data_IF_630558589339
#
_entry.id   IF_630558589339
#
_cell.length_a   1.000
_cell.length_b   1.000
_cell.length_c   1.000
_cell.angle_alpha   90.00
_cell.angle_beta   90.00
_cell.angle_gamma   90.00
#
_symmetry.space_group_name_H-M   'P 1'
#
loop_
_entity.id
_entity.type
_entity.pdbx_description
1 polymer ?
#
# COMPACT_ATOMS: atom_id res chain seq x y z
N UNK A 1 18.66 -5.98 5.65
CA UNK A 1 18.29 -7.08 4.44
C UNK A 1 18.76 -5.45 3.39
N UNK A 2 19.62 -5.55 2.19
CA UNK A 2 20.15 -4.88 1.61
C UNK A 2 20.82 -5.21 0.56
N UNK A 3 21.11 -6.10 -0.16
CA UNK A 3 22.40 -6.71 -0.97
C UNK A 3 21.61 -6.54 -2.63
N UNK A 4 20.38 -6.99 -2.94
CA UNK A 4 19.80 -7.43 -4.45
C UNK A 4 18.52 -6.77 -4.84
N UNK A 5 18.56 -4.90 -4.13
CA UNK A 5 17.57 -4.63 -5.28
C UNK A 5 18.78 -4.00 -5.99
N UNK A 6 18.17 -2.83 -6.98
CA UNK A 6 18.66 -2.37 -7.76
C UNK A 6 19.53 -0.99 -7.33
N UNK A 7 20.91 -0.65 -7.21
CA UNK A 7 20.84 1.17 -6.59
C UNK A 7 20.63 1.79 -6.92
N UNK A 8 20.39 2.87 -6.34
CA UNK A 8 19.53 4.35 -6.65
C UNK A 8 20.23 5.15 -7.67
N UNK A 9 21.55 5.08 -8.21
CA UNK A 9 21.72 5.66 -9.53
C UNK A 9 21.61 4.91 -10.44
N UNK A 10 20.82 3.82 -10.52
CA UNK A 10 20.03 3.34 -11.62
C UNK A 10 18.39 2.87 -11.38
N UNK A 11 17.80 4.01 -10.66
CA UNK A 11 16.46 4.13 -10.34
C UNK A 11 15.42 4.44 -12.03
N UNK A 12 15.19 3.36 -11.84
CA UNK A 12 13.70 3.64 -13.22
C UNK A 12 13.22 4.75 -12.72
N UNK A 13 12.60 5.01 -11.46
CA UNK A 13 11.49 5.64 -11.16
C UNK A 13 12.25 6.85 -11.54
N UNK A 14 13.22 7.15 -11.02
CA UNK A 14 14.22 8.64 -10.88
C UNK A 14 14.10 9.09 -12.00
N UNK A 15 14.48 7.94 -13.03
CA UNK A 15 14.91 8.49 -14.35
C UNK A 15 13.29 9.30 -15.06
N UNK A 16 12.24 8.21 -14.86
CA UNK A 16 10.70 8.55 -15.09
C UNK A 16 10.62 10.24 -14.32
N UNK A 17 10.79 10.71 -13.23
CA UNK A 17 10.56 11.52 -12.70
C UNK A 17 11.67 13.03 -13.13
N UNK A 18 12.41 12.68 -13.51
CA UNK A 18 13.45 13.64 -14.03
C UNK A 18 13.23 13.79 -15.63
N UNK A 19 12.79 12.85 -16.08
CA UNK A 19 12.37 12.83 -17.47
C UNK A 19 12.99 12.29 -18.40
N UNK A 20 14.20 11.55 -17.78
CA UNK A 20 14.59 11.09 -18.90
C UNK A 20 14.37 9.38 -19.46
N UNK A 21 12.82 8.57 -18.76
CA UNK A 21 12.58 7.40 -19.14
C UNK A 21 10.91 8.39 -18.95
N UNK A 22 10.32 7.12 -19.87
CA UNK A 22 8.73 7.69 -20.63
C UNK A 22 8.10 7.15 -19.25
N UNK A 23 6.84 7.83 -19.18
CA UNK A 23 5.76 7.01 -18.31
C UNK A 23 4.45 8.11 -18.60
N UNK A 24 3.54 6.93 -18.74
CA UNK A 24 1.87 7.59 -18.82
C UNK A 24 1.52 8.40 -17.55
N UNK A 25 1.39 9.59 -17.42
CA UNK A 25 1.42 10.01 -16.25
C UNK A 25 -0.54 10.50 -15.56
N UNK A 26 -0.53 10.38 -14.69
CA UNK A 26 -1.91 10.80 -13.96
C UNK A 26 -1.60 12.26 -13.23
N UNK A 27 -0.43 12.22 -12.85
CA UNK A 27 -0.05 13.07 -12.02
C UNK A 27 1.51 13.59 -11.98
N UNK A 28 1.87 14.35 -12.39
CA UNK A 28 3.18 14.80 -12.81
C UNK A 28 3.94 15.49 -11.86
N UNK A 29 5.55 15.48 -12.40
CA UNK A 29 5.95 16.24 -10.71
C UNK A 29 6.05 17.32 -11.28
N UNK A 30 5.79 18.61 -10.01
CA UNK A 30 5.86 19.80 -9.86
C UNK A 30 6.60 20.34 -9.27
N UNK A 31 6.47 21.69 -8.97
CA UNK A 31 7.03 22.46 -7.38
C UNK A 31 6.31 22.56 -6.41
N UNK A 32 6.44 22.25 -5.17
CA UNK A 32 5.58 21.72 -4.31
C UNK A 32 4.62 20.70 -3.90
N UNK A 33 5.11 19.66 -5.18
CA UNK A 33 3.99 17.99 -4.89
C UNK A 33 5.50 17.55 -4.77
N UNK A 34 5.03 16.45 -3.50
CA UNK A 34 5.83 15.33 -2.66
C UNK A 34 5.61 14.00 -3.17
N UNK A 35 4.51 13.92 -4.06
CA UNK A 35 3.97 12.94 -4.52
C UNK A 35 3.60 12.67 -5.86
N UNK A 36 3.71 11.84 -6.71
CA UNK A 36 3.33 11.76 -8.16
C UNK A 36 2.75 10.60 -8.36
N UNK A 37 2.17 10.22 -9.71
CA UNK A 37 1.36 9.15 -10.11
C UNK A 37 1.15 8.79 -11.73
N UNK A 38 1.56 7.71 -12.23
CA UNK A 38 1.77 6.80 -13.27
C UNK A 38 1.62 5.71 -13.75
N UNK A 39 1.08 5.31 -14.62
CA UNK A 39 0.83 4.07 -15.02
C UNK A 39 1.67 3.25 -14.72
N UNK A 40 1.39 1.60 -14.47
CA UNK A 40 2.28 1.03 -14.55
C UNK A 40 2.34 0.08 -16.09
N UNK A 41 3.53 -0.30 -16.13
CA UNK A 41 3.81 -0.80 -17.37
C UNK A 41 3.17 -2.14 -17.78
N UNK A 42 3.04 -3.02 -16.61
CA UNK A 42 1.81 -4.33 -16.36
C UNK A 42 0.49 -4.30 -16.85
N UNK A 43 0.13 -5.14 -17.35
CA UNK A 43 -1.52 -4.42 -17.24
C UNK A 43 -2.23 -5.90 -16.93
N UNK A 44 -1.75 -6.57 -15.88
CA UNK A 44 -2.37 -7.14 -15.22
C UNK A 44 -3.87 -7.20 -14.33
N UNK A 45 -4.03 -5.87 -14.34
CA UNK A 45 -5.45 -5.55 -13.96
C UNK A 45 -6.00 -4.54 -14.45
N UNK A 46 -7.41 -4.27 -14.78
CA UNK A 46 -7.90 -3.42 -15.66
C UNK A 46 -7.16 -1.38 -15.63
N UNK A 47 -6.79 -1.39 -14.12
CA UNK A 47 -6.10 -0.13 -13.67
C UNK A 47 -5.54 -0.40 -13.04
N UNK A 48 -3.76 -0.36 -13.18
CA UNK A 48 -2.75 -0.07 -11.85
C UNK A 48 -1.53 0.64 -12.68
N UNK A 49 -1.88 1.63 -11.16
CA UNK A 49 -1.10 2.82 -10.97
C UNK A 49 -0.16 2.71 -10.35
N UNK A 50 1.06 3.23 -10.33
CA UNK A 50 2.28 3.33 -9.20
C UNK A 50 2.29 4.96 -8.58
N UNK A 51 2.24 5.21 -7.39
CA UNK A 51 2.17 6.49 -6.09
C UNK A 51 3.26 6.20 -6.04
N UNK A 52 4.26 7.18 -6.35
CA UNK A 52 5.71 7.31 -6.03
C UNK A 52 5.99 8.68 -5.77
N UNK A 53 6.91 9.03 -4.34
CA UNK A 53 7.39 9.77 -3.92
C UNK A 53 8.75 10.42 -4.62
N UNK A 54 8.19 11.59 -4.68
CA UNK A 54 9.08 12.68 -5.51
C UNK A 54 10.77 12.21 -5.14
N UNK A 55 11.05 12.32 -4.08
CA UNK A 55 12.08 12.06 -3.23
C UNK A 55 12.38 10.50 -3.63
N UNK A 56 13.69 10.08 -3.82
CA UNK A 56 14.08 8.51 -3.54
C UNK A 56 13.95 8.59 -2.28
N UNK A 57 13.01 7.46 -1.82
CA UNK A 57 13.05 6.81 -0.67
C UNK A 57 12.89 4.93 -0.56
N UNK A 58 13.61 4.38 0.06
CA UNK A 58 13.38 3.06 0.06
C UNK A 58 12.05 3.32 1.05
N UNK A 59 11.30 1.49 0.55
CA UNK A 59 9.79 1.46 1.06
C UNK A 59 9.81 1.74 2.88
N UNK A 60 10.91 1.27 3.36
CA UNK A 60 11.18 1.63 4.99
C UNK A 60 11.02 3.38 5.31
N UNK A 61 12.08 3.61 4.40
CA UNK A 61 11.82 5.33 4.69
C UNK A 61 10.76 6.08 4.28
N UNK A 62 9.94 5.86 3.31
CA UNK A 62 8.41 6.11 2.90
C UNK A 62 7.74 6.03 4.11
N UNK A 63 7.53 4.62 5.13
CA UNK A 63 6.80 3.86 4.88
C UNK A 63 6.85 4.62 6.66
N UNK A 64 7.97 4.69 7.37
CA UNK A 64 8.07 5.57 8.46
C UNK A 64 8.19 7.23 8.63
N UNK A 65 7.58 7.82 7.42
CA UNK A 65 7.70 9.07 7.31
C UNK A 65 6.68 9.73 7.34
N UNK A 66 6.46 10.90 7.43
CA UNK A 66 5.15 12.00 7.13
C UNK A 66 5.07 12.19 5.69
N UNK A 67 5.97 11.79 4.70
CA UNK A 67 5.79 11.75 3.44
C UNK A 67 4.97 10.79 3.01
N UNK A 68 4.03 9.23 3.60
CA UNK A 68 3.86 8.67 3.45
C UNK A 68 2.34 9.21 3.26
N UNK A 69 1.87 10.23 4.10
CA UNK A 69 -0.08 10.96 3.98
C UNK A 69 0.18 11.73 2.68
N UNK A 70 1.02 11.84 2.17
CA UNK A 70 0.87 12.41 0.53
C UNK A 70 0.43 11.35 -0.62
N UNK A 71 1.20 10.87 0.09
CA UNK A 71 1.29 9.29 -0.99
C UNK A 71 -0.17 8.47 -0.78
N UNK A 72 -0.50 8.08 0.08
CA UNK A 72 -1.94 7.84 0.85
C UNK A 72 -3.17 8.35 0.19
N UNK A 73 -2.70 9.60 0.61
CA UNK A 73 -4.09 10.34 -0.16
C UNK A 73 -4.23 10.92 -1.60
N UNK A 74 -3.15 10.89 -2.51
CA UNK A 74 -2.71 10.28 -3.66
C UNK A 74 -3.40 9.26 -3.90
N UNK A 75 -2.88 8.21 -3.91
CA UNK A 75 -3.28 6.48 -3.75
C UNK A 75 -4.33 6.60 -3.82
N UNK A 76 -5.66 7.05 -2.27
CA UNK A 76 -7.10 7.24 -2.80
C UNK A 76 -7.67 8.14 -3.65
N UNK A 77 -7.06 8.97 -3.89
CA UNK A 77 -7.99 10.29 -4.65
C UNK A 77 -7.43 9.33 -6.59
N UNK A 78 -6.81 8.65 -6.96
CA UNK A 78 -6.39 8.35 -8.00
C UNK A 78 -7.56 6.68 -7.99
N UNK A 79 -7.39 6.33 -7.14
CA UNK A 79 -8.13 4.85 -6.97
C UNK A 79 -9.71 5.57 -7.39
N UNK A 80 -10.35 6.36 -6.44
CA UNK A 80 -11.37 6.80 -6.56
C UNK A 80 -11.85 7.52 -8.29
N UNK A 81 -10.91 8.14 -8.25
CA UNK A 81 -10.90 8.63 -9.83
C UNK A 81 -11.21 7.22 -11.29
N UNK A 82 -10.31 6.41 -10.97
CA UNK A 82 -10.04 5.19 -11.94
C UNK A 82 -10.84 3.73 -11.66
N UNK A 83 -10.91 3.81 -10.76
CA UNK A 83 -11.49 2.52 -9.99
C UNK A 83 -12.77 2.34 -9.24
N UNK A 84 -13.57 3.78 -9.22
CA UNK A 84 -14.82 3.67 -8.12
C UNK A 84 -15.91 2.48 -8.59
N UNK A 85 -16.13 2.27 -9.79
CA UNK A 85 -16.78 0.89 -10.39
C UNK A 85 -16.53 -0.71 -9.55
N UNK A 86 -15.04 -0.83 -9.20
CA UNK A 86 -14.78 -1.97 -9.02
C UNK A 86 -14.47 -2.30 -7.58
N UNK A 87 -14.27 -0.84 -6.98
CA UNK A 87 -13.24 -0.85 -5.76
C UNK A 87 -11.58 -1.07 -6.43
N UNK A 88 -10.46 -0.53 -5.48
CA UNK A 88 -9.30 -0.89 -5.74
C UNK A 88 -8.76 -1.25 -4.38
N UNK A 89 -7.19 -1.91 -4.40
CA UNK A 89 -6.56 -2.09 -3.55
C UNK A 89 -5.59 -0.91 -3.46
N UNK A 90 -4.80 -0.91 -2.58
CA UNK A 90 -3.68 0.10 -2.35
C UNK A 90 -2.20 -0.79 -1.61
N UNK A 91 -1.58 -1.35 -2.48
CA UNK A 91 -0.72 -2.33 -2.07
C UNK A 91 0.98 -1.77 -1.96
N UNK A 92 1.75 -2.08 -1.21
CA UNK A 92 3.20 -1.89 -0.88
C UNK A 92 3.76 -3.27 -0.90
N UNK A 93 4.81 -3.72 -1.03
CA UNK A 93 5.99 -4.90 -1.21
C UNK A 93 6.90 -4.03 -0.28
N UNK A 94 7.38 -5.09 0.55
CA UNK A 94 9.05 -5.24 1.20
C UNK A 94 9.42 -6.79 0.76
N UNK A 95 10.56 -5.84 0.23
CA UNK A 95 11.81 -7.01 0.21
C UNK A 95 11.12 -8.13 -1.06
N UNK A 96 12.14 -9.00 -1.47
CA UNK A 96 11.89 -9.18 -2.95
C UNK A 96 11.03 -10.85 -2.52
N UNK A 97 10.98 -11.38 -1.72
CA UNK A 97 10.37 -12.55 -1.20
C UNK A 97 8.78 -11.87 -1.20
N UNK A 98 8.11 -11.09 -1.13
CA UNK A 98 6.87 -9.93 -1.13
C UNK A 98 7.08 -9.70 -2.59
N UNK A 99 7.80 -9.49 -3.94
CA UNK A 99 7.81 -9.39 -5.04
C UNK A 99 8.22 -8.08 -5.15
N UNK A 100 8.70 -6.81 -4.52
CA UNK A 100 9.46 -6.19 -4.24
C UNK A 100 10.49 -5.59 -5.66
N UNK A 101 10.25 -5.18 -6.64
CA UNK A 101 11.15 -5.08 -7.37
C UNK A 101 11.69 -3.97 -8.05
N UNK A 102 11.60 -2.93 -7.19
CA UNK A 102 12.04 -1.14 -7.37
C UNK A 102 12.69 -1.00 -5.85
N UNK A 103 13.88 -0.54 -5.63
CA UNK A 103 14.14 0.20 -4.17
C UNK A 103 13.25 1.46 -4.05
N UNK A 104 12.92 1.83 -4.65
CA UNK A 104 12.11 3.31 -5.17
C UNK A 104 10.70 3.30 -4.32
N UNK A 105 10.78 3.50 -3.23
CA UNK A 105 9.12 3.07 -2.35
C UNK A 105 8.14 3.76 -3.78
N UNK A 106 7.11 2.66 -3.58
CA UNK A 106 5.70 3.04 -4.30
C UNK A 106 4.46 2.80 -3.76
N UNK A 107 3.41 3.11 -4.31
CA UNK A 107 2.50 2.37 -3.48
C UNK A 107 1.66 1.97 -4.89
N UNK A 108 1.19 0.63 -4.81
CA UNK A 108 0.46 0.15 -6.36
C UNK A 108 -1.12 0.72 -6.06
N UNK A 109 -1.71 0.99 -6.83
CA UNK A 109 -2.97 1.38 -6.79
C UNK A 109 -3.88 0.41 -7.78
N UNK A 110 -4.30 -1.24 -7.67
CA UNK A 110 -5.34 -1.55 -8.53
C UNK A 110 -6.73 -1.59 -8.23
N UNK A 111 -7.31 -2.18 -9.44
CA UNK A 111 -8.43 -2.21 -9.95
C UNK A 111 -8.79 -3.83 -8.73
N UNK A 112 -9.99 -3.63 -8.18
CA UNK A 112 -11.10 -4.70 -7.48
C UNK A 112 -10.59 -4.64 -6.31
N UNK A 113 -11.35 -5.44 -5.58
CA UNK A 113 -11.18 -6.00 -3.97
C UNK A 113 -10.61 -7.09 -4.24
N UNK A 114 -9.70 -7.41 -3.08
CA UNK A 114 -9.07 -8.79 -2.63
C UNK A 114 -10.05 -9.96 -2.01
N UNK A 115 -10.33 -10.96 -2.83
CA UNK A 115 -11.10 -11.70 -2.54
C UNK A 115 -10.25 -12.76 -1.00
N UNK A 116 -9.05 -13.45 -0.94
CA UNK A 116 -8.23 -13.85 -0.30
C UNK A 116 -8.59 -12.54 1.48
N UNK A 117 -8.74 -11.59 1.35
CA UNK A 117 -8.98 -11.33 2.71
C UNK A 117 -10.33 -11.65 3.03
N UNK A 118 -11.25 -11.13 2.41
CA UNK A 118 -12.81 -11.69 2.69
C UNK A 118 -13.05 -12.94 3.31
N UNK A 119 -12.13 -14.03 3.38
CA UNK A 119 -12.23 -15.45 3.25
C UNK A 119 -11.34 -15.26 4.60
N UNK A 120 -10.48 -13.96 5.68
CA UNK A 120 -9.84 -14.34 6.42
C UNK A 120 -10.47 -14.96 7.56
N UNK A 121 -9.74 -15.67 8.38
CA UNK A 121 -10.72 -16.01 10.10
C UNK A 121 -9.62 -15.37 10.90
N UNK A 122 -10.14 -14.66 12.00
CA UNK A 122 -9.70 -14.40 13.47
C UNK A 122 -9.21 -15.43 13.72
N UNK A 123 -7.96 -15.23 14.47
CA UNK A 123 -7.36 -16.09 15.46
C UNK A 123 -6.73 -15.70 16.62
N UNK A 124 -6.70 -13.91 17.09
CA UNK A 124 -6.07 -13.98 17.88
C UNK A 124 -5.70 -11.81 18.10
N UNK A 125 -5.72 -11.94 19.11
CA UNK A 125 -5.74 -10.06 19.69
C UNK A 125 -4.39 -10.19 19.45
N UNK A 126 -3.57 -9.35 18.94
CA UNK A 126 -2.14 -9.23 19.34
C UNK A 126 -1.65 -7.88 19.78
N UNK A 127 -1.94 -6.79 19.51
CA UNK A 127 -1.52 -5.98 20.38
C UNK A 127 -2.86 -4.24 20.18
N UNK A 128 -2.55 -3.24 21.29
CA UNK A 128 -3.56 -2.25 21.30
C UNK A 128 -2.66 -1.07 21.39
N UNK A 129 -2.37 -0.44 20.77
CA UNK A 129 -1.59 1.31 20.23
C UNK A 129 -2.70 2.06 19.87
N UNK A 130 -2.37 3.52 20.86
CA UNK A 130 -3.21 4.26 20.84
C UNK A 130 -4.70 4.11 20.14
N UNK A 131 -5.06 5.04 18.83
CA UNK A 131 -6.58 4.70 18.40
C UNK A 131 -6.05 3.43 17.40
N UNK A 132 -5.45 2.48 17.37
CA UNK A 132 -4.88 1.29 16.38
C UNK A 132 -5.06 -0.16 17.48
N UNK A 133 -5.90 -1.11 16.97
CA UNK A 133 -6.01 -2.08 17.03
C UNK A 133 -4.85 -2.89 15.85
N UNK A 134 -3.97 -4.53 16.79
CA UNK A 134 -3.92 -5.19 15.84
C UNK A 134 -4.26 -6.97 16.21
N UNK A 135 -4.87 -7.60 15.06
CA UNK A 135 -5.57 -9.17 15.24
C UNK A 135 -4.56 -9.89 14.29
N UNK A 136 -4.11 -11.04 14.79
CA UNK A 136 -4.26 -11.98 13.57
C UNK A 136 -5.53 -12.43 13.08
N UNK A 137 -4.81 -12.58 11.70
CA UNK A 137 -5.99 -13.75 10.92
C UNK A 137 -5.13 -14.56 9.96
N UNK A 138 -6.10 -15.54 9.80
CA UNK A 138 -5.63 -16.65 9.04
C UNK A 138 -6.12 -16.54 7.78
N UNK A 139 -5.12 -16.38 6.67
CA UNK A 139 -5.74 -16.16 5.38
C UNK A 139 -4.59 -17.10 4.14
N UNK A 140 -5.57 -17.84 3.75
CA UNK A 140 -4.33 -19.12 2.33
C UNK A 140 -3.36 -18.46 2.11
N UNK A 141 -2.24 -19.15 2.05
CA UNK A 141 -1.06 -18.65 1.11
C UNK A 141 -0.27 -17.21 1.81
N UNK A 142 -0.41 -17.08 3.06
CA UNK A 142 0.58 -16.33 4.02
C UNK A 142 0.56 -16.38 5.15
N UNK A 143 1.67 -17.20 5.70
CA UNK A 143 2.16 -17.33 6.92
C UNK A 143 1.77 -16.97 8.05
N UNK A 144 2.37 -15.82 8.12
CA UNK A 144 1.36 -14.51 8.84
C UNK A 144 0.77 -13.55 8.37
N UNK A 145 -0.21 -13.32 8.85
CA UNK A 145 -1.22 -12.31 8.24
C UNK A 145 -2.14 -11.64 10.01
N UNK A 146 -1.30 -10.03 10.09
CA UNK A 146 -2.02 -9.16 10.77
C UNK A 146 -3.01 -8.01 10.14
N UNK A 147 -4.22 -8.13 11.03
CA UNK A 147 -5.19 -6.18 10.46
C UNK A 147 -4.24 -5.71 11.66
N UNK A 148 -4.17 -4.33 10.86
CA UNK A 148 -4.31 -3.40 11.57
C UNK A 148 -5.53 -2.13 11.53
N UNK A 149 -6.32 -2.12 12.61
CA UNK A 149 -7.58 -1.14 12.15
C UNK A 149 -7.31 0.23 12.98
N UNK A 150 -8.60 0.58 12.78
CA UNK A 150 -8.87 2.25 13.63
C UNK A 150 -9.88 1.36 15.31
N UNK A 151 -9.71 2.05 16.08
CA UNK A 151 -10.21 1.23 17.60
C UNK A 151 -11.42 1.75 17.70
N UNK A 152 -11.67 3.18 16.66
CA UNK A 152 -12.96 3.96 17.40
C UNK A 152 -13.89 3.61 15.26
N UNK A 153 -14.80 4.33 15.07
CA UNK A 153 -15.59 4.24 13.62
C UNK A 153 -15.01 4.83 12.47
N UNK A 154 -13.42 4.63 12.71
CA UNK A 154 -12.63 5.06 11.02
C UNK A 154 -12.92 4.73 9.98
N UNK A 155 -13.66 5.09 8.83
CA UNK A 155 -13.56 4.58 7.40
C UNK A 155 -12.14 4.09 7.30
N UNK A 156 -11.94 3.38 5.76
CA UNK A 156 -11.15 3.60 5.34
C UNK A 156 -10.19 4.56 4.19
N UNK A 157 -11.20 4.94 3.82
CA UNK A 157 -10.60 6.42 3.43
C UNK A 157 -10.10 7.88 4.20
N UNK A 158 -11.01 7.80 5.55
CA UNK A 158 -10.34 8.44 6.43
C UNK A 158 -9.54 8.07 7.20
N UNK A 159 -9.22 6.93 7.27
CA UNK A 159 -7.74 6.38 7.46
C UNK A 159 -6.82 6.72 7.02
N UNK A 160 -6.60 6.52 5.46
CA UNK A 160 -5.72 6.83 4.38
C UNK A 160 -5.60 7.94 4.06
N UNK A 161 -6.60 9.23 4.54
CA UNK A 161 -6.16 10.48 4.13
C UNK A 161 -6.02 11.51 5.29
N UNK A 162 -6.09 10.98 6.50
CA UNK A 162 -5.02 11.37 7.79
C UNK A 162 -3.79 10.87 8.40
N UNK A 163 -3.70 11.51 9.71
CA UNK A 163 -2.15 10.51 10.38
C UNK A 163 -2.19 9.18 10.80
N UNK A 164 -3.88 8.94 10.91
CA UNK A 164 -3.92 7.39 11.11
C UNK A 164 -3.11 6.55 10.70
N UNK A 165 -2.82 6.65 9.32
CA UNK A 165 -2.23 5.43 8.40
C UNK A 165 -0.90 6.18 8.46
N UNK A 166 -0.27 6.75 9.09
CA UNK A 166 0.91 7.07 9.58
C UNK A 166 1.31 6.04 10.65
N UNK A 167 0.44 6.21 11.72
CA UNK A 167 0.12 5.46 12.89
C UNK A 167 -0.08 4.01 12.49
N UNK A 168 -0.93 3.50 11.63
CA UNK A 168 -0.99 2.10 11.33
C UNK A 168 0.47 1.61 10.40
N UNK A 169 0.96 2.28 9.88
CA UNK A 169 2.30 1.98 9.19
C UNK A 169 3.61 1.88 10.30
N UNK A 170 3.85 2.76 10.89
CA UNK A 170 4.40 2.61 12.18
C UNK A 170 4.17 1.61 12.92
N UNK A 171 3.18 0.87 13.20
CA UNK A 171 3.02 -0.60 13.61
C UNK A 171 3.19 -1.62 13.15
N UNK A 172 2.58 -1.39 11.43
CA UNK A 172 3.08 -2.46 10.81
C UNK A 172 4.68 -2.88 10.28
N UNK A 173 5.72 -1.66 10.50
CA UNK A 173 7.35 -2.27 10.15
C UNK A 173 7.44 -2.43 11.96
N UNK A 174 6.98 -2.43 13.10
CA UNK A 174 7.11 -3.09 14.35
C UNK A 174 6.96 -4.44 14.22
N UNK A 175 5.48 -5.08 13.74
CA UNK A 175 5.43 -6.23 14.07
C UNK A 175 5.96 -7.20 12.64
N UNK A 176 6.36 -6.19 11.37
CA UNK A 176 6.88 -7.37 10.38
C UNK A 176 8.48 -7.20 10.73
N UNK A 177 9.01 -6.92 11.74
CA UNK A 177 10.51 -6.71 12.34
C UNK A 177 10.43 -8.32 13.06
N UNK A 178 9.45 -8.35 13.36
CA UNK A 178 9.13 -9.72 14.42
C UNK A 178 8.70 -10.67 14.06
N UNK A 179 7.74 -10.57 12.75
CA UNK A 179 6.86 -11.97 12.52
C UNK A 179 7.47 -12.40 11.07
N UNK A 180 7.76 -10.90 10.42
CA UNK A 180 7.76 -11.76 8.76
C UNK A 180 9.28 -10.36 8.09
N UNK A 181 10.28 -11.31 9.29
CA UNK A 181 11.94 -10.16 8.56
C UNK A 181 12.42 -10.64 7.27
N UNK A 182 11.60 -11.58 6.81
CA UNK A 182 12.12 -12.26 4.82
C UNK A 182 11.48 -11.03 4.34
N UNK A 183 10.80 -10.35 4.49
CA UNK A 183 9.49 -9.69 3.58
C UNK A 183 8.11 -10.01 4.19
N UNK A 184 7.77 -8.68 3.58
CA UNK A 184 5.84 -8.63 3.54
C UNK A 184 5.19 -7.91 2.89
N UNK A 185 3.98 -7.73 2.38
CA UNK A 185 2.98 -7.12 1.53
C UNK A 185 2.24 -5.98 2.69
N UNK A 186 1.76 -4.78 2.55
CA UNK A 186 0.97 -3.81 3.25
C UNK A 186 0.24 -4.22 2.33
N UNK A 187 -1.42 -4.51 2.06
CA UNK A 187 -2.71 -4.13 1.62
C UNK A 187 -3.81 -3.29 2.19
N UNK A 188 -4.66 -2.76 1.64
CA UNK A 188 -5.68 -2.22 1.91
C UNK A 188 -6.69 -2.11 0.71
N UNK A 189 -8.09 -2.94 1.00
CA UNK A 189 -8.76 -2.56 -0.09
C UNK A 189 -9.94 -1.44 0.55
N UNK A 190 -10.63 -0.64 -0.49
CA UNK A 190 -11.39 0.16 -0.79
C UNK A 190 -12.63 -0.37 -1.20
N UNK A 191 -13.76 -0.25 -0.97
CA UNK A 191 -15.18 -0.81 -1.74
C UNK A 191 -15.32 -0.28 -2.42
N UNK A 192 -15.84 -0.10 -3.64
CA UNK A 192 -16.96 0.58 -4.36
C UNK A 192 -18.24 1.05 -3.62
N UNK A 193 -18.67 2.26 -4.48
CA UNK A 193 -19.79 3.01 -4.17
C UNK A 193 -20.88 1.55 -3.85
N UNK A 194 -22.14 1.67 -3.18
CA UNK A 194 -23.16 1.15 -2.95
C UNK A 194 -24.09 1.76 -4.01
N UNK A 195 -23.83 3.02 -4.59
CA UNK A 195 -24.49 3.28 -5.57
C UNK A 195 -23.58 4.87 -6.64
N UNK A 196 -24.60 5.63 -7.34
CA UNK A 196 -24.11 6.11 -8.01
C UNK A 196 -23.53 7.59 -7.23
N UNK A 197 -23.86 8.11 -5.89
CA UNK A 197 -24.19 8.76 -5.11
C UNK A 197 -22.71 9.17 -4.35
N UNK A 198 -22.39 8.07 -3.98
CA UNK A 198 -21.29 8.44 -2.80
C UNK A 198 -20.06 7.09 -3.21
N UNK A 199 -18.69 7.67 -2.42
CA UNK A 199 -17.83 6.99 -2.70
C UNK A 199 -17.70 5.67 -1.43
N UNK A 200 -17.19 4.57 -1.62
CA UNK A 200 -17.13 3.44 -0.82
C UNK A 200 -17.28 3.52 0.99
N UNK A 201 -17.46 3.00 1.84
CA UNK A 201 -17.24 3.42 3.04
C UNK A 201 -16.93 1.80 3.74
N UNK A 202 -16.14 1.14 3.47
CA UNK A 202 -15.64 -0.28 3.89
C UNK A 202 -15.04 0.66 5.48
N UNK A 203 -15.22 -0.59 6.62
CA UNK A 203 -14.07 -0.13 7.76
C UNK A 203 -12.49 0.00 7.40
N UNK A 204 -11.84 0.87 8.52
CA UNK A 204 -10.53 1.08 8.41
C UNK A 204 -9.47 -0.47 8.43
N UNK A 205 -9.12 -0.52 7.49
CA UNK A 205 -7.98 -1.75 7.56
C UNK A 205 -6.59 -1.59 6.76
N UNK A 206 -5.57 -2.26 7.28
CA UNK A 206 -4.10 -2.24 6.65
C UNK A 206 -3.71 -3.64 6.99
N UNK A 207 -3.62 -4.97 6.38
CA UNK A 207 -3.25 -5.96 6.57
C UNK A 207 -2.19 -6.24 6.06
N UNK A 208 -0.97 -6.53 6.92
CA UNK A 208 0.32 -7.15 6.94
C UNK A 208 0.24 -8.57 7.06
N UNK A 209 0.76 -8.97 5.38
CA UNK A 209 0.78 -10.46 4.86
C UNK A 209 2.09 -10.91 4.71
N UNK A 210 2.68 -11.78 5.39
CA UNK A 210 4.63 -12.02 4.99
C UNK A 210 4.73 -13.50 5.66
N UNK A 211 5.79 -13.99 6.16
CA UNK A 211 6.05 -15.05 6.84
C UNK A 211 6.41 -16.24 5.90
N UNK A 212 6.66 -15.94 4.45
CA UNK A 212 7.00 -16.92 3.22
C UNK A 212 7.14 -16.12 1.80
N UNK A 213 6.97 -16.98 0.41
CA UNK A 213 6.87 -16.18 -0.36
C UNK A 213 5.33 -16.02 -0.61
N UNK A 214 4.89 -14.89 -1.25
CA UNK A 214 3.79 -14.21 -1.50
C UNK A 214 3.40 -14.32 -2.78
N UNK A 215 2.02 -15.21 -2.89
CA UNK A 215 1.52 -14.67 -4.34
C UNK A 215 1.78 -13.64 -4.55
N UNK A 216 1.58 -13.51 -6.74
CA UNK A 216 1.26 -12.20 -7.17
C UNK A 216 0.25 -11.59 -6.34
N UNK A 217 -0.12 -10.45 -6.13
CA UNK A 217 -1.38 -9.46 -5.22
C UNK A 217 -2.45 -9.61 -7.04
N UNK A 218 -2.24 -9.93 -7.91
CA UNK A 218 -3.26 -9.80 -9.06
C UNK A 218 -4.25 -10.98 -8.85
#
# INVERSE_FOLDING_TARGET
MTSDLPEKKSCVFCQIIIGNSFAKWEKRPSNHVSAVCFHNRLKWAKVMLLVVPVKHMTQGELWSSTNLIECARLAVEMGDKHCSQYGYRVIANFGRKAHQSQIHAHLHVVSGISHQVKESTFKSHIDKSNDLVMEEYSINGAPFTAKISSSTNTNQREMWSTELIHGAALEALKLSRQRTPEGYRLMASFDPPKNSLCTGNNPSELFLMGGGQLGLYV
#
